data_IF_521950948735
#
_entry.id   IF_521950948735
#
_cell.length_a   1.000
_cell.length_b   1.000
_cell.length_c   1.000
_cell.angle_alpha   90.00
_cell.angle_beta   90.00
_cell.angle_gamma   90.00
#
_symmetry.space_group_name_H-M   'P 1'
#
loop_
_entity.id
_entity.type
_entity.pdbx_description
1 polymer ?
#
# COMPACT_ATOMS: atom_id res chain seq x y z
N UNK A 1 -19.40 -41.71 29.57
CA UNK A 1 -18.12 -40.76 28.95
C UNK A 1 -18.23 -39.27 29.03
N UNK A 2 -16.98 -39.07 29.64
CA UNK A 2 -16.91 -37.47 29.51
C UNK A 2 -16.84 -36.73 28.32
N UNK A 3 -18.09 -36.12 27.94
CA UNK A 3 -17.35 -35.40 26.70
C UNK A 3 -16.77 -34.06 27.01
N UNK A 4 -15.30 -33.78 27.03
CA UNK A 4 -14.02 -32.80 27.06
C UNK A 4 -14.98 -31.58 25.93
N UNK A 5 -15.69 -30.46 26.77
CA UNK A 5 -15.87 -29.37 25.72
C UNK A 5 -14.53 -28.70 26.06
N UNK A 6 -13.99 -28.52 24.63
CA UNK A 6 -12.72 -27.21 24.62
C UNK A 6 -13.61 -26.43 24.72
N UNK A 7 -12.81 -25.17 25.56
CA UNK A 7 -13.44 -23.50 25.93
C UNK A 7 -12.91 -23.41 24.63
N UNK A 8 -13.76 -22.07 24.21
CA UNK A 8 -13.51 -21.23 23.30
C UNK A 8 -12.52 -20.48 23.48
N UNK A 9 -10.95 -20.07 23.16
CA UNK A 9 -10.14 -19.09 23.36
C UNK A 9 -10.59 -17.85 23.10
N UNK A 10 -11.20 -17.64 22.47
CA UNK A 10 -12.25 -16.39 22.04
C UNK A 10 -13.52 -16.34 21.89
N UNK A 11 -14.33 -15.07 22.90
CA UNK A 11 -15.76 -15.47 22.78
C UNK A 11 -15.86 -14.34 21.20
N UNK A 12 -16.88 -14.63 20.80
CA UNK A 12 -17.86 -13.38 19.25
C UNK A 12 -17.23 -12.22 19.93
N UNK A 13 -17.47 -12.01 20.54
CA UNK A 13 -17.24 -10.20 21.12
C UNK A 13 -15.50 -9.97 20.38
N UNK A 14 -14.68 -10.81 21.37
CA UNK A 14 -13.56 -10.97 21.22
C UNK A 14 -12.80 -10.80 20.01
N UNK A 15 -13.54 -11.61 18.92
CA UNK A 15 -13.06 -11.63 17.52
C UNK A 15 -13.90 -10.78 16.45
N UNK A 16 -14.66 -9.76 17.17
CA UNK A 16 -14.73 -8.62 16.93
C UNK A 16 -14.38 -7.62 16.80
N UNK A 17 -13.63 -7.28 18.39
CA UNK A 17 -12.61 -6.43 18.62
C UNK A 17 -10.89 -6.80 18.35
N UNK A 18 -11.15 -7.70 17.61
CA UNK A 18 -9.74 -8.01 16.87
C UNK A 18 -10.18 -8.34 15.33
N UNK A 19 -11.18 -7.69 15.02
CA UNK A 19 -11.38 -8.17 13.25
C UNK A 19 -10.75 -6.38 12.90
N UNK A 20 -9.93 -6.85 11.98
CA UNK A 20 -8.76 -5.50 11.27
C UNK A 20 -9.75 -4.55 10.88
N UNK A 21 -9.19 -3.50 10.92
CA UNK A 21 -10.18 -2.02 11.21
C UNK A 21 -10.66 -1.51 10.31
N UNK A 22 -10.05 -2.26 9.40
CA UNK A 22 -10.41 -1.78 7.85
C UNK A 22 -10.03 -0.47 7.78
N UNK A 23 -9.44 0.23 8.11
CA UNK A 23 -8.84 1.24 8.28
C UNK A 23 -8.45 2.42 7.10
N UNK A 24 -7.90 1.79 6.22
CA UNK A 24 -7.13 2.48 5.10
C UNK A 24 -8.06 1.90 3.80
N UNK A 25 -9.13 0.46 4.01
CA UNK A 25 -10.12 -0.05 2.69
C UNK A 25 -10.25 0.37 1.68
N UNK A 26 -11.30 1.78 2.14
CA UNK A 26 -11.75 2.87 1.45
C UNK A 26 -10.63 3.63 0.45
N UNK A 27 -9.51 3.80 0.93
CA UNK A 27 -8.61 4.52 0.49
C UNK A 27 -7.79 3.44 -0.97
N UNK A 28 -7.84 2.24 -0.03
CA UNK A 28 -6.89 1.18 -1.18
C UNK A 28 -7.74 0.59 -2.25
N UNK A 29 -8.79 0.36 -2.05
CA UNK A 29 -10.09 -0.14 -2.53
C UNK A 29 -10.29 -0.04 -3.99
N UNK A 30 -10.48 2.03 -4.21
CA UNK A 30 -10.44 2.87 -5.04
C UNK A 30 -9.22 2.97 -5.78
N UNK A 31 -8.24 2.56 -5.43
CA UNK A 31 -6.57 2.23 -6.61
C UNK A 31 -6.43 1.24 -6.66
N UNK A 32 -6.66 0.84 -8.43
CA UNK A 32 -5.95 0.54 -8.95
C UNK A 32 -4.46 0.01 -9.16
N UNK A 33 -4.28 -1.02 -8.48
CA UNK A 33 -2.83 -1.16 -8.06
C UNK A 33 -2.03 -2.48 -8.87
N UNK A 34 -2.86 -3.12 -9.69
CA UNK A 34 -2.41 -4.05 -10.47
C UNK A 34 -1.47 -3.67 -11.82
N UNK A 35 -1.33 -2.36 -12.01
CA UNK A 35 0.08 -2.13 -12.90
C UNK A 35 1.26 -1.98 -12.22
N UNK A 36 1.11 -1.79 -11.15
CA UNK A 36 2.48 -1.12 -9.96
C UNK A 36 2.73 -2.75 -9.52
N UNK A 37 1.60 -3.67 -9.08
CA UNK A 37 2.35 -5.21 -8.63
C UNK A 37 2.68 -5.77 -10.01
N UNK A 38 2.39 -5.35 -11.12
CA UNK A 38 3.09 -6.39 -12.22
C UNK A 38 4.60 -5.18 -12.36
N UNK A 39 4.92 -4.38 -11.92
CA UNK A 39 6.72 -4.17 -12.17
C UNK A 39 7.11 -3.98 -10.31
N UNK A 40 6.97 -3.96 -9.87
CA UNK A 40 7.64 -4.49 -8.25
C UNK A 40 8.06 -5.81 -7.88
N UNK A 41 7.15 -6.96 -8.67
CA UNK A 41 6.78 -8.22 -8.48
C UNK A 41 8.36 -8.84 -9.46
N UNK A 42 8.94 -10.19 -8.56
CA UNK A 42 10.08 -10.65 -9.30
C UNK A 42 9.40 -11.03 -10.14
N UNK A 43 9.69 -11.25 -11.61
CA UNK A 43 9.36 -11.85 -12.80
C UNK A 43 9.79 -12.77 -12.70
N UNK A 44 11.15 -12.95 -12.75
CA UNK A 44 12.44 -14.53 -12.60
C UNK A 44 12.06 -15.37 -11.73
N UNK A 45 11.78 -16.78 -12.31
CA UNK A 45 11.88 -17.48 -11.52
C UNK A 45 13.24 -18.18 -11.12
N UNK A 46 14.36 -17.88 -11.09
CA UNK A 46 15.64 -17.95 -10.44
C UNK A 46 15.88 -17.21 -9.35
N UNK A 47 16.62 -18.16 -8.28
CA UNK A 47 17.06 -17.15 -7.47
C UNK A 47 16.03 -17.70 -5.95
N UNK A 48 16.34 -17.28 -5.11
CA UNK A 48 16.06 -17.42 -3.66
C UNK A 48 14.59 -16.96 -4.06
N UNK A 49 13.49 -17.55 -3.28
CA UNK A 49 12.24 -16.92 -3.18
C UNK A 49 12.09 -15.76 -3.14
N UNK A 50 10.86 -15.13 -3.33
CA UNK A 50 10.72 -13.66 -2.73
C UNK A 50 9.80 -13.68 -1.44
N UNK A 51 10.76 -13.57 -0.47
CA UNK A 51 10.08 -13.62 1.03
C UNK A 51 9.55 -12.94 1.38
N UNK A 52 9.32 -11.44 0.69
CA UNK A 52 9.16 -10.40 0.76
C UNK A 52 7.63 -10.21 -0.11
N UNK A 53 6.67 -9.82 1.68
CA UNK A 53 5.23 -9.34 0.54
C UNK A 53 5.21 -8.30 0.34
N UNK A 54 5.04 -8.04 -1.25
CA UNK A 54 5.30 -7.01 -2.44
C UNK A 54 3.91 -6.22 -2.26
N UNK A 55 2.64 -7.04 -1.66
CA UNK A 55 1.81 -6.63 -1.89
C UNK A 55 1.11 -5.03 -0.64
N UNK A 56 1.92 -6.21 0.32
CA UNK A 56 1.50 -5.44 1.96
C UNK A 56 3.30 -3.91 1.88
N UNK A 57 3.67 -4.08 1.02
CA UNK A 57 4.56 -3.10 1.04
C UNK A 57 4.52 -2.03 0.42
N UNK A 58 3.95 -2.20 -0.75
CA UNK A 58 3.15 -1.22 -1.67
C UNK A 58 2.01 -0.40 -1.02
N UNK A 59 1.34 -1.27 -0.47
CA UNK A 59 -0.26 -0.77 0.73
C UNK A 59 0.70 0.42 1.73
N UNK A 60 1.71 -0.28 2.48
CA UNK A 60 2.11 0.46 3.24
C UNK A 60 3.33 1.93 2.79
N UNK A 61 3.66 1.59 1.31
CA UNK A 61 4.38 3.21 1.16
C UNK A 61 2.54 4.07 0.63
N UNK A 62 1.82 3.58 0.41
CA UNK A 62 0.55 4.32 0.43
C UNK A 62 -0.14 5.09 1.57
N UNK A 63 -0.30 4.34 2.69
CA UNK A 63 -0.69 4.38 3.66
C UNK A 63 0.14 5.48 4.41
N UNK A 64 1.35 5.09 4.64
CA UNK A 64 2.75 6.20 5.07
C UNK A 64 2.55 7.61 4.46
N UNK A 65 1.74 7.95 3.06
CA UNK A 65 1.79 8.77 2.66
C UNK A 65 -0.02 9.46 3.30
N UNK A 66 -0.58 8.55 3.32
CA UNK A 66 -2.31 9.14 4.39
C UNK A 66 -2.23 9.38 5.64
N UNK A 67 -0.49 8.70 6.38
CA UNK A 67 -0.57 9.14 7.94
C UNK A 67 0.30 9.70 7.75
N UNK A 68 0.39 10.44 6.65
CA UNK A 68 2.38 11.61 6.94
C UNK A 68 3.35 11.07 7.22
N UNK A 69 4.07 9.57 7.47
CA UNK A 69 5.12 9.56 8.03
C UNK A 69 6.12 9.99 6.93
N UNK A 70 6.90 10.61 7.31
CA UNK A 70 7.78 11.70 6.58
C UNK A 70 8.61 10.92 5.53
N UNK A 71 9.41 9.50 6.12
CA UNK A 71 10.49 8.47 5.90
C UNK A 71 10.28 7.30 5.74
N UNK A 72 11.19 6.10 5.37
CA UNK A 72 10.96 5.28 5.41
C UNK A 72 11.72 4.42 6.50
N UNK A 73 12.56 4.73 7.69
CA UNK A 73 13.22 4.70 8.24
C UNK A 73 12.23 4.68 9.44
N UNK A 74 11.03 5.76 9.11
CA UNK A 74 10.08 6.07 10.46
C UNK A 74 8.91 4.69 10.02
N UNK A 75 8.79 4.84 8.79
CA UNK A 75 8.11 3.10 8.46
C UNK A 75 8.03 2.37 8.34
N UNK A 76 9.50 1.76 8.52
CA UNK A 76 9.70 0.35 8.92
C UNK A 76 10.50 0.34 10.47
N UNK A 77 10.51 1.51 11.21
CA UNK A 77 10.67 1.39 12.80
C UNK A 77 8.95 1.19 12.70
N UNK A 78 8.34 1.95 12.50
CA UNK A 78 6.61 1.64 13.29
C UNK A 78 6.10 0.13 12.82
N UNK A 79 6.78 -0.16 11.35
CA UNK A 79 5.67 -1.68 11.42
C UNK A 79 7.03 -2.68 12.17
N UNK A 80 8.16 -2.43 13.02
CA UNK A 80 7.97 -3.44 13.55
C UNK A 80 7.76 -2.97 15.14
N UNK A 81 7.31 -1.67 15.36
CA UNK A 81 6.77 -1.37 17.10
C UNK A 81 5.23 -1.71 16.75
N UNK A 82 4.68 -1.61 16.06
CA UNK A 82 3.27 -1.52 15.90
C UNK A 82 2.15 -2.88 15.18
N UNK A 83 2.31 -3.61 15.94
CA UNK A 83 1.40 -4.64 14.94
C UNK A 83 0.33 -4.70 14.12
N UNK A 84 -0.19 -3.63 15.02
CA UNK A 84 -2.29 -3.03 14.64
C UNK A 84 -1.46 -2.40 12.93
N UNK A 85 -0.21 -1.24 13.14
CA UNK A 85 -0.56 -0.70 11.65
C UNK A 85 0.20 -1.58 11.03
N UNK A 86 0.40 -2.91 11.47
CA UNK A 86 1.40 -3.87 10.10
C UNK A 86 0.25 -4.68 9.71
N UNK A 87 -0.06 -4.82 10.37
CA UNK A 87 -1.67 -5.22 9.64
C UNK A 87 -2.48 -5.08 9.12
N UNK A 88 -2.76 -3.68 9.29
CA UNK A 88 -3.84 -2.76 8.52
C UNK A 88 -2.35 -2.55 6.96
N UNK A 89 -1.85 -2.41 7.24
CA UNK A 89 -0.86 -2.18 5.92
C UNK A 89 -0.72 -3.61 5.35
N UNK A 90 -1.46 -5.30 5.18
CA UNK A 90 -1.51 -6.25 4.78
C UNK A 90 -0.52 -7.03 5.29
N UNK A 91 0.15 -6.69 6.17
CA UNK A 91 1.20 -8.29 6.05
C UNK A 91 0.97 -9.15 7.36
N UNK A 92 0.67 -10.27 7.08
CA UNK A 92 0.86 -11.67 8.14
C UNK A 92 2.07 -11.51 9.23
N UNK A 93 1.28 -11.82 10.49
CA UNK A 93 2.55 -12.28 11.62
C UNK A 93 3.50 -12.86 11.04
N UNK A 94 3.63 -14.06 10.29
CA UNK A 94 3.98 -14.80 9.67
C UNK A 94 5.64 -13.91 8.61
N UNK A 95 5.20 -12.77 8.14
CA UNK A 95 5.62 -12.00 7.20
C UNK A 95 7.31 -11.33 7.88
N UNK A 96 7.79 -11.17 7.04
CA UNK A 96 9.58 -10.49 7.41
C UNK A 96 9.15 -8.94 7.18
N UNK A 97 9.07 -7.91 8.30
CA UNK A 97 9.03 -6.93 7.81
C UNK A 97 10.42 -6.54 6.94
N UNK A 98 9.81 -5.88 5.85
CA UNK A 98 11.06 -4.96 4.50
C UNK A 98 12.19 -4.85 5.23
N UNK A 99 13.33 -4.14 5.23
CA UNK A 99 14.42 -3.41 5.31
C UNK A 99 14.03 -2.22 4.86
N UNK A 100 14.89 -1.26 5.08
CA UNK A 100 14.78 0.17 4.43
C UNK A 100 15.56 0.08 2.74
N UNK A 101 16.22 -0.19 2.53
CA UNK A 101 16.85 -1.20 1.29
C UNK A 101 16.28 -1.80 0.21
N UNK A 102 14.93 -3.12 0.72
CA UNK A 102 13.87 -3.45 0.32
C UNK A 102 13.08 -2.45 -0.44
N UNK A 103 12.80 -1.21 0.03
CA UNK A 103 11.90 0.13 0.10
C UNK A 103 12.38 0.45 -1.46
N UNK A 104 13.67 1.19 -0.74
CA UNK A 104 14.36 2.07 -1.63
C UNK A 104 14.38 1.26 -3.48
N UNK A 105 14.77 -0.32 -3.24
CA UNK A 105 14.86 -0.93 -4.50
C UNK A 105 13.08 -1.18 -5.04
N UNK A 106 11.99 -1.05 -4.86
CA UNK A 106 10.78 -1.28 -4.84
C UNK A 106 10.28 0.37 -5.63
N UNK A 107 10.78 1.33 -5.12
CA UNK A 107 10.51 2.59 -5.35
C UNK A 107 11.29 2.83 -6.69
N UNK A 108 12.79 2.59 -6.89
CA UNK A 108 13.65 2.79 -7.81
C UNK A 108 12.96 2.07 -9.01
N UNK A 109 12.03 0.70 -8.88
CA UNK A 109 11.73 0.28 -9.98
C UNK A 109 9.98 1.10 -10.28
N UNK A 110 9.45 1.31 -9.69
CA UNK A 110 8.22 2.19 -9.79
C UNK A 110 8.34 3.55 -10.63
N UNK A 111 9.70 4.06 -10.37
CA UNK A 111 9.62 5.59 -10.69
C UNK A 111 10.42 4.98 -12.07
N UNK A 112 11.37 3.75 -12.46
CA UNK A 112 11.84 4.21 -13.34
C UNK A 112 10.70 3.47 -14.88
N UNK A 113 9.81 3.03 -14.34
CA UNK A 113 8.14 2.21 -15.05
C UNK A 113 7.32 3.95 -15.51
N UNK A 114 7.42 4.56 -14.28
CA UNK A 114 6.80 5.24 -14.77
C UNK A 114 4.81 5.23 -14.60
N UNK A 115 4.70 4.24 -13.53
CA UNK A 115 3.57 3.28 -13.71
C UNK A 115 2.17 4.45 -12.79
N UNK A 116 3.32 5.06 -11.76
CA UNK A 116 2.07 5.52 -11.12
C UNK A 116 1.26 6.97 -11.94
N UNK A 117 2.11 7.17 -13.23
CA UNK A 117 1.35 8.00 -14.04
C UNK A 117 0.11 7.66 -14.53
N UNK A 118 0.32 6.23 -15.21
CA UNK A 118 -1.22 5.61 -15.56
C UNK A 118 -1.82 5.31 -14.45
N UNK A 119 -1.87 4.70 -13.43
CA UNK A 119 -2.81 4.97 -12.66
C UNK A 119 -3.29 6.19 -12.04
N UNK A 120 -2.52 7.18 -11.63
CA UNK A 120 -2.97 8.46 -11.66
C UNK A 120 -4.24 9.14 -13.11
N UNK A 121 -3.80 9.10 -14.18
CA UNK A 121 -4.70 9.64 -14.83
C UNK A 121 -6.13 8.42 -14.83
N UNK A 122 -5.82 7.73 -14.83
CA UNK A 122 -7.64 6.18 -14.39
C UNK A 122 -7.79 6.76 -13.58
N UNK A 123 -7.24 7.37 -12.48
CA UNK A 123 -8.05 8.03 -11.53
C UNK A 123 -9.06 9.37 -11.45
N UNK A 124 -8.17 10.15 -12.26
CA UNK A 124 -8.56 11.34 -13.09
C UNK A 124 -10.12 11.08 -14.08
N UNK A 125 -9.67 9.85 -14.89
CA UNK A 125 -10.75 9.40 -15.38
C UNK A 125 -11.88 9.24 -14.96
N UNK A 126 -11.87 8.44 -13.97
CA UNK A 126 -12.88 7.96 -13.04
C UNK A 126 -13.55 9.18 -12.34
N UNK A 127 -12.91 9.69 -11.56
CA UNK A 127 -13.57 11.08 -11.12
C UNK A 127 -14.17 12.06 -12.06
N UNK A 128 -13.81 11.91 -13.61
CA UNK A 128 -14.23 12.88 -14.26
C UNK A 128 -15.90 12.32 -14.71
N UNK A 129 -15.95 10.86 -15.18
CA UNK A 129 -16.92 10.22 -15.25
C UNK A 129 -18.43 10.23 -14.21
N UNK A 130 -17.69 10.13 -13.31
CA UNK A 130 -18.35 10.21 -11.82
C UNK A 130 -18.95 11.85 -11.22
N UNK A 131 -18.48 12.26 -12.20
CA UNK A 131 -18.85 13.88 -11.93
C UNK A 131 -18.03 15.07 -11.03
N UNK A 132 -17.29 14.50 -10.62
CA UNK A 132 -16.31 15.07 -9.36
C UNK A 132 -15.44 15.93 -9.84
N UNK A 133 -15.05 15.76 -10.88
CA UNK A 133 -14.24 16.54 -11.91
C UNK A 133 -15.07 17.35 -13.02
N UNK A 134 -15.23 18.48 -13.15
CA UNK A 134 -15.83 19.27 -14.36
C UNK A 134 -14.51 19.63 -15.59
N UNK A 135 -14.96 19.45 -16.90
CA UNK A 135 -13.78 19.64 -17.70
C UNK A 135 -13.32 21.60 -17.92
N UNK A 136 -14.58 22.24 -17.06
CA UNK A 136 -13.44 23.69 -16.91
C UNK A 136 -13.07 23.83 -15.49
N UNK A 137 -12.74 23.35 -14.88
CA UNK A 137 -11.82 22.75 -13.67
C UNK A 137 -10.23 23.01 -13.55
N UNK A 138 -9.64 23.70 -14.10
CA UNK A 138 -7.73 23.88 -14.36
C UNK A 138 -7.09 24.39 -13.03
N UNK A 139 -6.86 23.43 -11.86
CA UNK A 139 -5.92 23.98 -11.32
C UNK A 139 -4.72 23.61 -11.85
N UNK A 140 -3.88 25.05 -12.15
CA UNK A 140 -2.54 24.73 -12.10
C UNK A 140 -1.29 25.23 -10.97
N UNK A 141 -0.59 24.05 -10.58
CA UNK A 141 0.36 24.31 -9.49
C UNK A 141 1.51 24.45 -9.72
N UNK A 142 2.40 25.45 -8.97
CA UNK A 142 3.81 25.10 -10.20
C UNK A 142 4.59 24.69 -8.98
N UNK A 143 4.46 23.19 -9.03
CA UNK A 143 5.51 22.73 -8.39
C UNK A 143 6.50 23.12 -8.79
N UNK A 144 7.96 23.37 -8.31
CA UNK A 144 9.40 23.81 -9.38
C UNK A 144 9.76 22.69 -9.13
N UNK A 145 9.86 21.78 -10.16
CA UNK A 145 10.29 20.84 -10.33
C UNK A 145 11.56 21.18 -11.21
N UNK A 146 12.90 20.89 -10.93
CA UNK A 146 14.41 21.34 -11.89
C UNK A 146 14.86 20.36 -12.71
N UNK A 147 13.83 20.28 -13.76
CA UNK A 147 14.12 19.82 -14.94
C UNK A 147 12.98 19.47 -15.78
N UNK A 148 13.07 19.70 -17.04
CA UNK A 148 12.20 19.73 -18.32
C UNK A 148 10.57 20.41 -18.18
N UNK A 149 10.30 21.67 -18.36
CA UNK A 149 8.76 21.71 -18.99
C UNK A 149 8.24 20.32 -19.80
N UNK A 150 7.38 19.64 -19.60
CA UNK A 150 6.57 19.28 -20.48
C UNK A 150 5.02 18.96 -19.85
N UNK A 151 4.21 20.24 -20.45
CA UNK A 151 3.18 20.35 -20.48
C UNK A 151 2.01 18.91 -21.34
N UNK A 152 1.34 18.42 -20.58
CA UNK A 152 0.44 17.42 -21.16
C UNK A 152 0.91 15.85 -20.47
#
# INVERSE_FOLDING_TARGET
MSIIRQESLFDITDLYDMQPTHRYEAILSSLNLDPVMAVVVKKSRRGAPAELNYEAMVQSLIIRVVERIPDIKRLVRRLNEDPFFRFDCGFLLSDRVPSEASYTRIQEKIQEADVLRDVGQDIVHQAMKEGYIQDDTVAIDAIKNSGGLNVF
#
